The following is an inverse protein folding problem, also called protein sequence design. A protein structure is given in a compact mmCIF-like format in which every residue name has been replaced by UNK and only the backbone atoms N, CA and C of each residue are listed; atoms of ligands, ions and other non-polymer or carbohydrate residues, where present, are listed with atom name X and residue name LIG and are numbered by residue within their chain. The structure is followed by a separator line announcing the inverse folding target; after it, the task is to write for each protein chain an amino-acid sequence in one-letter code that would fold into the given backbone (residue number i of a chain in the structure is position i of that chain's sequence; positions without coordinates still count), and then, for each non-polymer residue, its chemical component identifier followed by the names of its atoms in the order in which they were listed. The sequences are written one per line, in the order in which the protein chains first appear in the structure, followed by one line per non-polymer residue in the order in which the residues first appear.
data_IF_746052897874
#
_entry.id   IF_746052897874
#
_cell.length_a   1.000
_cell.length_b   1.000
_cell.length_c   1.000
_cell.angle_alpha   90.00
_cell.angle_beta   90.00
_cell.angle_gamma   90.00
#
_symmetry.space_group_name_H-M   'P 1'
#
loop_
_entity.id
_entity.type
_entity.pdbx_description
1 polymer ?
#
# COMPACT_ATOMS: atom_id res chain seq x y z
N UNK A 1 31.74 4.13 0.65
CA UNK A 1 30.47 3.28 0.09
C UNK A 1 30.05 2.86 1.75
N UNK A 2 28.86 3.70 2.43
CA UNK A 2 28.33 3.36 3.66
C UNK A 2 27.47 2.04 3.77
N UNK A 3 27.60 1.42 4.80
CA UNK A 3 27.03 0.49 5.17
C UNK A 3 25.38 -0.06 4.56
N UNK A 4 24.87 1.35 4.55
CA UNK A 4 23.22 1.24 4.01
C UNK A 4 23.61 0.78 2.95
N UNK A 5 24.66 1.62 2.36
CA UNK A 5 24.08 1.26 0.91
C UNK A 5 24.99 -0.21 0.23
N UNK A 6 25.56 -0.92 1.03
CA UNK A 6 25.82 -2.41 0.94
C UNK A 6 24.59 -3.56 1.37
N UNK A 7 23.52 -2.79 2.52
CA UNK A 7 22.65 -3.51 2.86
C UNK A 7 21.61 -3.74 1.95
N UNK A 8 21.13 -2.22 1.15
CA UNK A 8 20.61 -2.33 -0.05
C UNK A 8 20.94 -3.17 -1.16
N UNK A 9 21.83 -3.22 -1.47
CA UNK A 9 22.61 -4.07 -2.67
C UNK A 9 22.65 -5.11 -2.67
N UNK A 10 22.63 -5.64 -0.82
CA UNK A 10 22.64 -7.21 -0.88
C UNK A 10 21.05 -7.52 -0.78
N UNK A 11 20.25 -6.33 -0.40
CA UNK A 11 18.83 -6.49 -0.73
C UNK A 11 18.38 -6.89 -1.90
N UNK A 12 18.90 -6.04 -2.75
CA UNK A 12 18.30 -6.19 -3.92
C UNK A 12 19.00 -7.27 -4.96
N UNK A 13 20.50 -7.48 -4.63
CA UNK A 13 20.60 -8.53 -5.38
C UNK A 13 20.55 -9.92 -4.86
N UNK A 14 19.71 -9.95 -3.77
CA UNK A 14 18.94 -11.72 -3.02
C UNK A 14 17.64 -11.21 -3.37
N UNK A 15 16.85 -10.27 -4.04
CA UNK A 15 16.06 -9.82 -4.55
C UNK A 15 16.11 -10.86 -6.33
N UNK A 16 17.30 -10.24 -6.91
CA UNK A 16 17.38 -10.82 -7.74
C UNK A 16 18.03 -12.37 -8.26
N UNK A 17 18.51 -12.78 -7.07
CA UNK A 17 18.72 -14.17 -7.03
C UNK A 17 17.58 -15.45 -6.81
N UNK A 18 16.40 -14.80 -6.30
CA UNK A 18 14.99 -15.21 -6.41
C UNK A 18 14.65 -15.28 -7.12
N UNK A 19 14.21 -14.39 -8.31
CA UNK A 19 13.85 -14.27 -9.63
C UNK A 19 14.58 -15.37 -10.73
N UNK A 20 15.45 -15.98 -10.53
CA UNK A 20 16.50 -16.74 -11.44
C UNK A 20 16.85 -18.07 -10.89
N UNK A 21 15.71 -18.34 -9.65
CA UNK A 21 14.98 -20.08 -9.63
C UNK A 21 13.59 -20.15 -9.73
N UNK A 22 13.32 -19.48 -10.95
CA UNK A 22 12.05 -19.71 -11.65
C UNK A 22 12.46 -20.18 -12.78
N UNK A 23 12.22 -21.56 -13.33
CA UNK A 23 12.34 -22.25 -14.85
C UNK A 23 13.06 -22.92 -15.27
N UNK A 24 13.14 -24.62 -14.95
CA UNK A 24 13.84 -25.39 -16.13
C UNK A 24 13.87 -26.85 -15.59
N UNK A 25 12.35 -27.10 -15.75
CA UNK A 25 11.81 -28.20 -16.03
C UNK A 25 10.74 -28.29 -16.70
N UNK A 26 10.60 -28.38 -18.17
CA UNK A 26 9.41 -28.59 -19.28
C UNK A 26 9.59 -30.23 -19.44
N UNK A 27 8.05 -30.20 -18.88
CA UNK A 27 7.63 -31.97 -19.21
C UNK A 27 6.49 -31.74 -20.54
N UNK A 28 7.01 -32.35 -21.21
CA UNK A 28 6.21 -32.02 -22.35
C UNK A 28 5.09 -33.17 -22.07
N UNK A 29 3.86 -32.11 -22.07
CA UNK A 29 2.37 -33.30 -21.32
C UNK A 29 1.74 -31.87 -20.77
N UNK A 30 2.26 -31.06 -19.93
CA UNK A 30 1.26 -30.34 -19.56
C UNK A 30 0.49 -29.55 -19.85
N UNK A 31 -0.63 -29.41 -19.41
CA UNK A 31 -1.83 -28.21 -20.07
C UNK A 31 -1.10 -26.99 -19.57
N UNK A 32 -0.40 -25.64 -20.20
CA UNK A 32 -0.33 -24.55 -19.80
C UNK A 32 -1.26 -24.05 -19.09
N UNK A 33 -1.52 -23.54 -17.94
CA UNK A 33 -1.82 -22.92 -16.47
C UNK A 33 -1.19 -21.17 -16.96
N UNK A 34 -2.07 -20.36 -17.32
CA UNK A 34 -2.50 -19.12 -17.78
C UNK A 34 -2.64 -18.78 -16.41
N UNK A 35 -1.96 -17.47 -15.79
CA UNK A 35 -2.36 -16.53 -14.53
C UNK A 35 -2.04 -15.76 -14.98
N UNK A 36 -3.65 -14.86 -14.80
CA UNK A 36 -3.45 -13.29 -15.73
C UNK A 36 -3.41 -12.54 -14.13
N UNK A 37 -2.25 -11.50 -14.76
CA UNK A 37 -2.10 -10.11 -13.51
C UNK A 37 -3.57 -9.43 -13.52
N UNK A 38 -4.05 -9.07 -12.64
CA UNK A 38 -5.20 -8.53 -12.40
C UNK A 38 -4.77 -7.13 -11.63
N UNK A 39 -4.87 -5.84 -12.69
CA UNK A 39 -4.23 -4.81 -12.57
C UNK A 39 -5.58 -3.78 -12.05
N UNK A 40 -5.41 -3.00 -11.48
CA UNK A 40 -6.20 -2.16 -11.13
C UNK A 40 -5.49 -0.49 -10.70
N UNK A 41 -6.28 0.10 -11.11
CA UNK A 41 -5.77 1.98 -11.06
C UNK A 41 -7.01 2.45 -11.08
N UNK A 42 -7.03 3.17 -9.56
CA UNK A 42 -7.91 3.73 -8.80
C UNK A 42 -7.54 5.80 -8.82
N UNK A 43 -8.79 6.50 -8.85
CA UNK A 43 -8.35 7.89 -8.40
C UNK A 43 -9.58 7.75 -7.20
N UNK A 44 -8.72 8.83 -5.94
CA UNK A 44 -9.48 8.94 -4.84
C UNK A 44 -9.76 10.21 -4.33
N UNK A 45 -10.99 10.51 -3.93
CA UNK A 45 -10.65 12.01 -3.43
C UNK A 45 -11.55 11.99 -2.44
N UNK A 46 -11.16 12.65 -0.99
CA UNK A 46 -11.71 12.59 0.23
C UNK A 46 -11.27 13.62 1.30
N UNK A 47 -11.64 13.21 2.60
CA UNK A 47 -11.59 14.05 3.72
C UNK A 47 -10.11 13.15 4.22
N UNK A 48 -9.08 14.79 5.19
CA UNK A 48 -8.23 14.12 5.18
C UNK A 48 -7.74 15.24 7.04
N UNK A 49 -7.61 14.26 8.09
CA UNK A 49 -7.13 15.04 9.17
C UNK A 49 -5.64 14.81 9.76
N UNK A 50 -5.04 15.26 9.84
CA UNK A 50 -3.53 15.45 10.18
C UNK A 50 -2.91 16.37 11.81
N UNK A 51 -2.49 15.77 12.42
CA UNK A 51 -1.95 16.41 13.87
C UNK A 51 -0.83 16.05 13.59
N UNK A 52 0.38 16.84 13.44
CA UNK A 52 1.95 16.44 13.69
C UNK A 52 2.60 17.83 15.04
N UNK A 53 2.54 17.59 16.05
CA UNK A 53 3.07 18.05 17.17
C UNK A 53 4.77 18.53 16.54
N UNK A 54 5.33 17.92 16.10
CA UNK A 54 6.71 18.51 15.79
C UNK A 54 6.51 19.63 15.06
N UNK A 55 5.34 20.40 13.90
CA UNK A 55 5.16 21.32 13.13
C UNK A 55 4.14 22.60 14.30
N UNK A 56 2.81 21.31 14.44
CA UNK A 56 2.22 22.07 15.30
C UNK A 56 1.30 21.54 16.52
N UNK A 57 0.84 21.84 17.66
CA UNK A 57 0.20 21.19 18.46
C UNK A 57 -2.06 21.46 17.69
N UNK A 58 -1.88 21.56 16.55
CA UNK A 58 -3.00 21.93 15.75
C UNK A 58 -3.91 20.87 15.09
N UNK A 59 -4.80 20.48 15.16
CA UNK A 59 -5.18 19.30 14.06
C UNK A 59 -5.66 20.22 13.20
N UNK A 60 -5.03 19.77 11.61
CA UNK A 60 -5.24 20.02 10.37
C UNK A 60 -6.41 19.11 9.83
N UNK A 61 -7.10 19.58 9.05
CA UNK A 61 -8.38 19.31 7.99
C UNK A 61 -8.46 19.79 6.88
N UNK A 62 -8.77 18.51 5.87
CA UNK A 62 -9.16 18.81 4.57
C UNK A 62 -9.46 18.07 3.80
N UNK A 63 -8.98 18.09 2.79
CA UNK A 63 -8.89 17.04 1.25
C UNK A 63 -7.86 16.47 0.77
N UNK A 64 -8.14 15.21 0.50
CA UNK A 64 -6.92 14.08 -0.17
C UNK A 64 -7.39 13.97 -1.55
N UNK A 65 -6.29 13.90 -2.23
CA UNK A 65 -6.54 13.06 -3.67
C UNK A 65 -5.44 12.36 -3.98
N UNK A 66 -5.30 10.77 -3.81
CA UNK A 66 -4.73 10.05 -4.09
C UNK A 66 -4.75 9.32 -6.34
N UNK A 67 -4.10 8.86 -6.07
CA UNK A 67 -3.78 7.74 -7.13
C UNK A 67 -3.15 6.72 -7.09
N UNK A 68 -3.62 5.49 -7.25
CA UNK A 68 -3.86 4.14 -6.76
C UNK A 68 -3.19 3.18 -8.57
N UNK A 69 -2.39 2.24 -8.39
CA UNK A 69 -1.98 1.22 -8.80
C UNK A 69 -1.76 -0.26 -7.99
N UNK A 70 -2.54 -1.21 -8.21
CA UNK A 70 -2.84 -2.47 -7.90
C UNK A 70 -1.92 -3.80 -8.56
N UNK A 71 -1.59 -4.21 -8.45
CA UNK A 71 -1.25 -5.36 -8.92
C UNK A 71 -1.00 -7.09 -8.77
N UNK A 72 -2.53 -7.48 -8.79
CA UNK A 72 -2.60 -9.15 -8.05
C UNK A 72 -1.92 -10.03 -8.87
N UNK A 73 -1.62 -11.60 -8.61
CA UNK A 73 -1.10 -12.18 -9.35
C UNK A 73 -0.77 -13.81 -8.66
N UNK A 74 -1.95 -14.50 -9.28
CA UNK A 74 -1.85 -16.14 -8.47
C UNK A 74 -0.42 -16.47 -8.84
N UNK A 75 0.25 -16.77 -7.69
CA UNK A 75 1.77 -18.04 -7.95
C UNK A 75 1.98 -19.34 -8.69
N UNK A 76 2.87 -19.50 -8.96
CA UNK A 76 3.33 -21.22 -9.57
C UNK A 76 2.98 -22.34 -8.42
N UNK A 77 3.62 -21.63 -7.07
CA UNK A 77 3.98 -22.44 -5.80
C UNK A 77 2.64 -22.90 -5.08
N UNK A 78 3.08 -23.81 -4.78
CA UNK A 78 1.78 -24.46 -3.22
C UNK A 78 0.35 -24.53 -3.68
N UNK A 79 0.49 -25.33 -4.85
CA UNK A 79 -0.86 -25.29 -5.92
C UNK A 79 -1.96 -24.41 -6.07
N UNK A 80 -1.72 -23.06 -6.38
CA UNK A 80 -1.86 -22.18 -6.92
C UNK A 80 -2.83 -21.26 -6.15
N UNK A 81 -2.33 -21.38 -4.49
CA UNK A 81 -2.86 -20.86 -3.39
C UNK A 81 -2.21 -19.79 -2.31
N UNK A 82 -1.22 -19.10 -3.75
CA UNK A 82 -0.64 -18.35 -3.17
C UNK A 82 -0.83 -17.11 -4.17
N UNK A 83 -1.35 -16.20 -3.73
CA UNK A 83 -1.53 -14.78 -4.20
C UNK A 83 -0.19 -13.90 -4.10
N UNK A 84 0.44 -12.61 -4.83
CA UNK A 84 1.39 -11.87 -5.20
C UNK A 84 0.24 -10.68 -4.99
N UNK A 85 0.46 -9.67 -4.37
CA UNK A 85 0.28 -8.32 -4.83
C UNK A 85 1.14 -7.48 -4.29
N UNK A 86 0.90 -6.29 -5.49
CA UNK A 86 2.15 -5.10 -5.25
C UNK A 86 1.26 -4.21 -5.98
N UNK A 87 1.49 -2.83 -4.93
CA UNK A 87 0.44 -1.67 -4.56
C UNK A 87 1.68 -0.54 -4.53
N UNK A 88 1.09 0.40 -5.47
CA UNK A 88 1.75 2.08 -5.23
C UNK A 88 0.74 2.93 -5.52
N UNK A 89 1.40 4.25 -4.87
CA UNK A 89 0.42 5.04 -5.06
C UNK A 89 0.85 6.41 -4.23
N UNK A 90 0.25 7.59 -4.73
CA UNK A 90 0.86 9.19 -4.52
C UNK A 90 -0.41 9.87 -4.41
N UNK A 91 -0.09 10.61 -3.00
CA UNK A 91 -0.93 11.26 -1.99
C UNK A 91 -0.81 12.52 -2.37
N UNK A 92 -1.73 13.50 -2.51
CA UNK A 92 -1.69 14.98 -2.02
C UNK A 92 -2.90 15.40 -1.24
N UNK A 93 -2.51 16.16 -0.08
CA UNK A 93 -3.45 16.91 0.63
C UNK A 93 -3.37 18.39 0.57
N UNK A 94 -4.12 19.07 0.91
CA UNK A 94 -4.30 20.66 1.53
C UNK A 94 -5.54 20.49 2.63
N UNK A 95 -4.82 20.75 3.81
CA UNK A 95 -6.08 20.81 4.93
C UNK A 95 -5.43 22.09 5.95
N UNK A 96 -6.87 22.95 6.53
CA UNK A 96 -6.29 24.07 7.12
C UNK A 96 -6.89 23.98 8.92
N UNK A 97 -5.98 24.81 9.15
CA UNK A 97 -6.57 24.92 10.58
C UNK A 97 -7.57 25.22 11.02
N UNK A 98 -7.97 24.90 12.41
CA UNK A 98 -9.41 24.92 13.22
C UNK A 98 -9.71 26.63 12.72
N UNK A 99 -8.58 27.65 12.95
CA UNK A 99 -9.19 29.05 12.47
C UNK A 99 -9.17 29.25 11.22
N UNK A 100 -8.78 27.96 9.75
CA UNK A 100 -8.12 28.85 8.94
C UNK A 100 -7.36 29.80 8.51
N UNK A 101 -6.56 29.89 8.99
CA UNK A 101 -5.44 31.29 8.94
C UNK A 101 -4.27 30.61 8.81
N UNK A 102 -3.74 28.96 8.81
CA UNK A 102 -2.87 28.49 8.33
C UNK A 102 -3.42 27.09 7.46
N UNK A 103 -1.81 26.63 6.20
CA UNK A 103 -2.72 25.48 6.01
C UNK A 103 -1.31 24.46 5.44
N UNK A 104 -1.45 23.51 6.00
CA UNK A 104 -1.00 22.14 6.16
C UNK A 104 -0.89 21.86 4.41
N UNK A 105 -0.02 21.29 3.57
CA UNK A 105 0.28 20.14 2.45
C UNK A 105 0.89 19.16 3.14
N UNK A 106 0.50 18.07 2.33
CA UNK A 106 1.13 16.82 2.39
C UNK A 106 1.50 16.24 1.56
N UNK A 107 2.09 15.39 1.10
CA UNK A 107 2.88 14.69 0.06
C UNK A 107 2.95 13.24 0.44
N UNK A 108 2.58 12.11 -0.21
CA UNK A 108 2.82 10.89 0.03
C UNK A 108 3.24 9.62 -0.67
N UNK A 109 4.09 9.08 -1.19
CA UNK A 109 4.44 8.09 -1.92
C UNK A 109 4.34 6.49 -0.89
N UNK A 110 3.27 5.76 -1.35
CA UNK A 110 3.38 4.79 -0.68
C UNK A 110 3.79 3.28 -1.74
N UNK A 111 4.43 2.36 -1.53
CA UNK A 111 4.75 1.04 -2.02
C UNK A 111 4.23 -0.04 -1.12
N UNK A 112 3.56 -0.80 -1.53
CA UNK A 112 3.56 -2.52 -0.53
C UNK A 112 4.11 -3.47 -1.57
N UNK A 113 4.23 -4.63 -0.64
CA UNK A 113 4.20 -5.87 -1.77
C UNK A 113 4.07 -6.87 -0.66
N UNK A 114 3.27 -7.59 -0.99
CA UNK A 114 2.41 -8.76 0.11
C UNK A 114 2.43 -10.19 -1.18
N UNK A 115 2.75 -11.17 0.04
CA UNK A 115 2.33 -12.71 -0.52
C UNK A 115 1.23 -13.22 0.28
N UNK A 116 -0.11 -13.75 0.08
CA UNK A 116 -1.30 -14.29 0.83
C UNK A 116 -1.28 -15.70 0.33
N UNK A 117 -1.71 -16.45 1.75
CA UNK A 117 -2.26 -18.11 1.10
C UNK A 117 -3.96 -17.64 0.89
N UNK A 118 -4.30 -18.12 -0.07
CA UNK A 118 -6.06 -17.89 -0.21
C UNK A 118 -6.52 -19.38 -0.18
N UNK A 119 -7.85 -19.13 0.35
CA UNK A 119 -8.55 -20.53 0.71
C UNK A 119 -9.77 -20.09 0.23
N UNK A 120 -10.68 -21.10 -0.27
CA UNK A 120 -11.80 -21.00 -0.76
C UNK A 120 -13.00 -21.55 0.29
N UNK A 121 -13.67 -21.14 1.16
CA UNK A 121 -14.52 -21.59 2.25
C UNK A 121 -15.86 -22.37 1.79
N UNK A 122 -16.24 -21.45 1.01
CA UNK A 122 -17.68 -21.33 0.38
C UNK A 122 -17.13 -20.80 -1.11
N UNK A 123 -18.46 -21.54 -1.91
CA UNK A 123 -18.60 -20.86 -3.25
C UNK A 123 -18.57 -19.42 -3.51
N UNK A 124 -18.13 -18.95 -4.43
CA UNK A 124 -17.83 -17.49 -4.31
C UNK A 124 -17.08 -16.72 -3.49
N UNK A 125 -17.06 -17.33 -2.56
CA UNK A 125 -16.19 -16.56 -1.62
C UNK A 125 -14.97 -16.75 -0.79
N UNK A 126 -13.52 -16.01 -1.31
CA UNK A 126 -12.53 -16.29 -1.22
C UNK A 126 -11.92 -15.61 -0.13
N UNK A 127 -11.17 -15.90 0.46
CA UNK A 127 -10.41 -15.11 1.99
C UNK A 127 -8.73 -15.52 1.73
N UNK A 128 -7.85 -14.29 2.02
CA UNK A 128 -6.32 -14.85 2.01
C UNK A 128 -5.95 -14.02 2.73
N UNK A 129 -4.67 -14.61 3.71
CA UNK A 129 -3.67 -13.96 4.26
C UNK A 129 -2.59 -14.13 4.57
N UNK A 130 -1.75 -12.93 4.76
CA UNK A 130 -0.02 -13.44 4.60
C UNK A 130 0.49 -12.36 5.06
N UNK A 131 1.84 -11.92 4.93
CA UNK A 131 2.42 -10.63 5.24
C UNK A 131 3.44 -10.28 3.92
N UNK A 132 3.91 -8.82 4.30
CA UNK A 132 4.83 -8.04 3.39
C UNK A 132 5.48 -7.58 3.93
N UNK A 133 6.23 -6.72 2.61
CA UNK A 133 6.67 -5.49 3.32
C UNK A 133 5.99 -4.23 2.89
N UNK A 134 6.28 -2.74 3.46
CA UNK A 134 5.52 -1.68 3.17
C UNK A 134 6.86 -0.37 3.08
N UNK A 135 7.02 0.50 2.26
CA UNK A 135 7.50 1.43 2.10
C UNK A 135 7.11 2.50 2.20
N UNK A 136 6.89 3.16 2.92
CA UNK A 136 6.05 4.94 2.74
C UNK A 136 6.69 5.96 3.01
N UNK A 137 6.57 6.95 2.12
CA UNK A 137 7.99 8.24 2.01
C UNK A 137 7.06 9.13 2.22
N UNK A 138 6.96 10.74 2.80
CA UNK A 138 6.28 11.49 2.90
C UNK A 138 6.65 13.13 2.98
N UNK A 139 6.10 13.95 2.96
CA UNK A 139 6.59 15.07 3.40
C UNK A 139 5.56 16.51 4.01
N UNK A 140 5.06 17.07 5.04
CA UNK A 140 3.95 17.58 5.91
C UNK A 140 4.83 19.23 5.55
N UNK A 141 4.14 20.37 4.85
CA UNK A 141 4.69 21.45 4.59
C UNK A 141 3.60 22.42 5.08
N UNK A 142 3.84 23.08 6.47
CA UNK A 142 3.04 24.00 7.03
C UNK A 142 3.49 25.77 7.08
N UNK A 143 2.66 25.89 5.78
CA UNK A 143 2.79 27.28 5.13
C UNK A 143 2.95 28.56 5.78
N UNK A 144 2.76 28.43 7.14
CA UNK A 144 2.83 29.54 8.46
C UNK A 144 3.70 29.57 8.76
N UNK A 145 4.74 28.32 9.19
CA UNK A 145 6.06 28.20 9.95
C UNK A 145 7.30 28.41 9.60
N UNK A 146 7.76 29.64 9.79
CA UNK A 146 9.30 30.24 8.82
C UNK A 146 10.28 29.68 9.34
N UNK A 147 9.88 29.02 10.44
CA UNK A 147 11.40 28.55 10.50
C UNK A 147 12.32 26.87 10.56
N UNK A 148 10.62 26.42 11.04
CA UNK A 148 11.11 24.88 10.34
C UNK A 148 9.75 24.35 9.50
N UNK A 149 9.33 24.51 8.28
CA UNK A 149 8.09 24.63 7.60
C UNK A 149 7.60 23.06 7.54
N UNK A 150 8.98 21.85 7.20
CA UNK A 150 8.74 20.84 6.60
C UNK A 150 8.42 19.63 7.74
N UNK A 151 7.83 18.31 7.86
CA UNK A 151 8.03 17.22 8.88
C UNK A 151 8.21 16.28 7.98
N UNK A 152 9.49 15.38 7.21
CA UNK A 152 9.80 14.51 6.92
C UNK A 152 8.71 12.90 7.25
N UNK A 153 8.56 12.10 6.47
CA UNK A 153 7.96 11.11 7.14
C UNK A 153 8.37 9.68 5.97
N UNK A 154 8.99 8.99 6.71
CA UNK A 154 9.65 7.35 5.96
C UNK A 154 9.72 6.11 7.00
N UNK A 155 8.65 5.32 6.45
CA UNK A 155 8.88 3.75 7.18
C UNK A 155 8.82 2.91 6.02
N UNK A 156 9.65 1.77 6.55
CA UNK A 156 9.82 0.47 6.01
C UNK A 156 9.32 -0.41 7.53
N UNK A 157 8.40 -1.09 6.89
CA UNK A 157 7.35 -2.13 8.24
C UNK A 157 6.77 -3.63 7.33
N UNK A 158 6.85 -4.56 7.96
CA UNK A 158 6.94 -5.72 7.71
C UNK A 158 5.36 -5.62 8.14
N UNK A 159 4.71 -5.83 7.46
CA UNK A 159 3.25 -6.02 7.39
C UNK A 159 2.13 -7.57 7.12
N UNK A 160 1.20 -7.35 8.31
CA UNK A 160 0.59 -8.38 7.98
C UNK A 160 -0.90 -7.82 7.04
N UNK A 161 -1.41 -8.45 6.22
CA UNK A 161 -2.17 -8.10 4.76
C UNK A 161 -3.25 -9.65 5.04
N UNK A 162 -4.45 -8.78 4.76
CA UNK A 162 -5.60 -9.54 4.31
C UNK A 162 -6.37 -9.25 2.91
N UNK A 163 -7.15 -10.51 2.40
CA UNK A 163 -8.23 -10.29 1.16
C UNK A 163 -9.10 -10.66 1.84
N UNK A 164 -10.50 -10.62 1.76
CA UNK A 164 -11.68 -10.94 1.25
C UNK A 164 -12.09 -10.52 0.27
N UNK A 165 -12.70 -11.90 -0.56
CA UNK A 165 -13.83 -11.33 -1.93
C UNK A 165 -15.05 -12.20 -2.17
N UNK A 166 -16.00 -11.56 -2.46
CA UNK A 166 -17.18 -12.07 -2.89
C UNK A 166 -18.07 -11.90 -3.89
N UNK A 167 -17.94 -13.13 -5.06
CA UNK A 167 -18.54 -12.38 -6.16
C UNK A 167 -19.54 -13.02 -6.31
N UNK A 168 -20.49 -11.80 -6.60
CA UNK A 168 -22.13 -11.95 -7.00
C UNK A 168 -23.15 -11.75 -8.39
N UNK A 169 -23.60 -11.98 -8.74
CA UNK A 169 -24.78 -10.69 -9.99
C UNK A 169 -25.77 -10.22 -9.43
N UNK A 170 -26.05 -9.14 -9.91
CA UNK A 170 -26.80 -7.33 -9.75
C UNK A 170 -27.23 -7.84 -10.59
N UNK A 171 -28.78 -8.69 -11.24
CA UNK A 171 -29.31 -9.05 -12.44
C UNK A 171 -28.27 -9.95 -13.73
N UNK A 172 -28.16 -8.74 -14.45
CA UNK A 172 -26.88 -9.38 -15.44
C UNK A 172 -25.48 -9.10 -15.26
N UNK A 173 -25.29 -8.42 -14.42
CA UNK A 173 -23.57 -8.13 -14.23
C UNK A 173 -23.10 -8.67 -12.88
N UNK A 174 -22.21 -9.41 -13.45
CA UNK A 174 -21.64 -9.73 -12.29
C UNK A 174 -20.48 -8.67 -11.66
N UNK A 175 -20.34 -8.54 -10.09
CA UNK A 175 -20.26 -7.28 -9.42
C UNK A 175 -19.41 -8.60 -8.46
N UNK A 176 -18.21 -7.98 -8.12
CA UNK A 176 -17.05 -8.84 -7.30
C UNK A 176 -17.21 -7.58 -5.91
N UNK A 177 -17.50 -7.95 -4.54
CA UNK A 177 -16.78 -7.33 -3.62
C UNK A 177 -15.61 -7.82 -3.04
N UNK A 178 -14.64 -6.52 -2.85
CA UNK A 178 -13.37 -6.73 -2.31
C UNK A 178 -13.27 -6.06 -0.89
N UNK A 179 -12.17 -6.55 -0.09
CA UNK A 179 -11.91 -6.23 1.53
C UNK A 179 -10.95 -6.19 1.23
N UNK A 180 -10.09 -5.68 1.53
CA UNK A 180 -8.49 -5.64 1.54
C UNK A 180 -7.94 -4.72 3.14
N UNK A 181 -7.13 -5.50 3.68
CA UNK A 181 -6.90 -4.79 4.68
C UNK A 181 -5.09 -4.98 5.20
N UNK A 182 -4.70 -3.85 5.48
CA UNK A 182 -2.98 -4.01 5.27
C UNK A 182 -2.34 -3.19 7.15
N UNK A 183 -1.48 -4.13 7.82
CA UNK A 183 -1.15 -3.22 8.93
C UNK A 183 0.16 -3.38 9.32
N UNK A 184 1.24 -2.63 9.52
CA UNK A 184 2.72 -2.88 10.07
C UNK A 184 2.70 -3.68 11.17
N UNK A 185 3.54 -4.62 11.33
CA UNK A 185 3.50 -5.62 12.62
C UNK A 185 4.64 -5.11 13.08
N UNK A 186 6.10 -4.97 12.36
CA UNK A 186 7.21 -4.32 13.17
C UNK A 186 7.85 -3.60 11.93
N UNK A 187 8.76 -2.83 12.36
CA UNK A 187 9.32 -1.53 11.12
C UNK A 187 10.49 -0.79 11.94
N UNK A 188 10.89 0.01 11.19
CA UNK A 188 11.60 1.24 11.53
C UNK A 188 11.09 2.82 11.00
N UNK A 189 11.10 3.47 11.39
CA UNK A 189 10.68 4.73 10.96
C UNK A 189 11.35 6.02 11.38
N UNK A 190 11.06 7.07 10.83
CA UNK A 190 11.86 8.28 10.92
C UNK A 190 10.97 9.18 11.60
N UNK A 191 11.25 9.79 12.65
CA UNK A 191 10.88 10.95 13.40
C UNK A 191 12.02 12.27 14.22
N UNK A 192 12.24 13.66 14.05
CA UNK A 192 13.69 13.79 14.40
C UNK A 192 12.94 14.11 15.92
N UNK A 193 13.84 13.87 16.85
CA UNK A 193 13.88 14.81 18.40
C UNK A 193 12.64 15.80 18.72
N UNK A 194 12.05 16.35 19.80
CA UNK A 194 11.36 17.40 19.83
C UNK A 194 12.77 18.49 19.84
N UNK A 195 12.82 19.76 19.11
CA UNK A 195 13.25 21.02 18.84
C UNK A 195 14.51 21.12 18.45
N UNK A 196 14.84 19.36 17.48
CA UNK A 196 15.72 19.04 16.74
C UNK A 196 15.31 19.79 15.28
N UNK A 197 16.15 20.45 14.60
CA UNK A 197 15.73 21.24 13.38
C UNK A 197 16.56 19.56 12.11
N UNK A 198 15.60 20.69 10.87
CA UNK A 198 16.60 19.91 9.82
C UNK A 198 17.99 20.23 9.44
N UNK A 199 18.31 21.75 10.17
CA UNK A 199 19.73 22.44 9.83
C UNK A 199 20.47 21.53 10.38
N UNK A 200 20.05 21.38 11.88
CA UNK A 200 20.55 20.27 12.91
C UNK A 200 21.44 18.90 12.16
N UNK A 201 20.48 18.26 11.72
CA UNK A 201 19.89 17.03 10.82
C UNK A 201 21.60 17.14 9.35
N UNK A 202 20.67 17.95 8.89
CA UNK A 202 21.57 18.48 7.62
C UNK A 202 23.56 18.63 7.80
N UNK A 203 23.46 19.40 8.97
CA UNK A 203 24.80 19.29 9.87
C UNK A 203 25.49 18.15 10.63
N UNK A 204 25.06 16.94 10.11
CA UNK A 204 25.43 15.80 10.37
C UNK A 204 25.11 15.16 11.69
N UNK A 205 23.89 15.90 12.95
CA UNK A 205 23.28 15.48 13.86
C UNK A 205 22.49 14.36 13.22
N UNK A 206 22.83 12.97 13.20
CA UNK A 206 21.88 11.70 12.77
C UNK A 206 21.29 10.62 14.00
N UNK A 207 21.82 11.20 15.15
CA UNK A 207 21.64 10.11 15.93
C UNK A 207 20.12 10.53 16.73
N UNK A 208 19.40 9.09 16.68
CA UNK A 208 17.95 9.44 17.33
C UNK A 208 17.03 9.27 16.02
N UNK A 209 17.42 9.41 14.67
CA UNK A 209 16.42 9.64 13.41
C UNK A 209 15.45 8.12 13.47
N UNK A 210 15.91 7.57 13.58
CA UNK A 210 15.64 5.92 12.87
C UNK A 210 15.18 4.90 14.29
N UNK A 211 13.80 5.40 14.42
CA UNK A 211 13.44 4.14 15.69
C UNK A 211 12.65 2.90 14.98
N UNK A 212 12.73 2.18 16.12
CA UNK A 212 11.69 0.71 15.84
C UNK A 212 10.44 0.80 15.87
N UNK A 213 9.57 0.53 15.23
CA UNK A 213 8.10 0.88 14.69
C UNK A 213 7.36 -0.86 15.62
N UNK A 214 6.57 -0.36 16.52
CA UNK A 214 5.31 -1.23 16.66
C UNK A 214 4.48 -0.81 16.81
N UNK A 215 3.19 -1.52 17.32
CA UNK A 215 1.81 -1.43 17.35
C UNK A 215 1.48 0.29 18.22
N UNK A 216 2.56 -0.01 19.20
CA UNK A 216 2.29 0.97 20.40
C UNK A 216 3.39 2.13 20.29
N UNK A 217 3.86 2.34 18.94
CA UNK A 217 4.70 3.31 18.89
C UNK A 217 4.22 3.78 17.51
N UNK A 218 4.23 2.92 16.36
CA UNK A 218 4.14 3.41 15.21
C UNK A 218 2.36 2.36 14.79
N UNK A 219 1.43 2.40 14.45
CA UNK A 219 0.62 2.04 13.77
C UNK A 219 -0.21 2.82 12.92
N UNK A 220 -0.32 1.82 12.20
CA UNK A 220 -1.15 2.03 10.84
C UNK A 220 -2.20 0.95 10.13
N UNK A 221 -3.36 1.55 9.84
CA UNK A 221 -4.45 0.79 9.24
C UNK A 221 -4.92 1.20 8.14
N UNK A 222 -4.48 0.50 7.06
CA UNK A 222 -5.04 0.73 5.47
C UNK A 222 -6.03 -0.27 5.02
N UNK A 223 -7.40 0.14 5.09
CA UNK A 223 -8.70 -0.83 4.42
C UNK A 223 -9.07 -0.01 3.16
N UNK A 224 -9.22 -0.66 2.27
CA UNK A 224 -10.10 -0.70 0.99
C UNK A 224 -11.25 -1.79 0.95
N UNK A 225 -12.31 -1.37 1.04
CA UNK A 225 -13.59 -1.84 0.17
C UNK A 225 -14.31 -1.43 -0.71
N UNK A 226 -13.93 -2.17 -1.61
CA UNK A 226 -14.53 -1.66 -2.94
C UNK A 226 -15.97 -2.81 -3.60
N UNK A 227 -16.30 -2.62 -4.65
CA UNK A 227 -17.26 -3.37 -5.57
C UNK A 227 -16.65 -3.05 -7.22
N UNK A 228 -15.83 -4.53 -7.31
CA UNK A 228 -15.89 -4.51 -9.01
C UNK A 228 -17.13 -4.63 -9.62
N UNK A 229 -17.33 -3.89 -10.40
CA UNK A 229 -18.70 -4.30 -11.58
C UNK A 229 -17.94 -4.22 -13.08
N UNK A 230 -18.34 -5.77 -13.20
CA UNK A 230 -17.76 -5.63 -14.83
C UNK A 230 -18.64 -5.52 -16.18
N UNK A 231 -17.83 -5.07 -16.98
CA UNK A 231 -18.15 -4.54 -18.16
C UNK A 231 -17.99 -5.23 -19.43
N UNK A 232 -17.58 -6.76 -18.90
CA UNK A 232 -16.80 -7.10 -20.29
C UNK A 232 -15.30 -7.21 -19.94
N UNK A 233 -14.23 -6.78 -20.79
CA UNK A 233 -13.12 -6.80 -20.94
C UNK A 233 -13.08 -5.98 -19.55
N UNK A 234 -12.93 -5.24 -18.81
CA UNK A 234 -12.95 -4.37 -17.79
C UNK A 234 -13.92 -4.22 -16.97
N UNK A 235 -13.69 -3.79 -15.65
CA UNK A 235 -14.59 -3.54 -14.41
C UNK A 235 -14.31 -2.44 -14.13
N UNK A 236 -15.43 -1.50 -13.72
CA UNK A 236 -15.53 -0.25 -12.87
C UNK A 236 -15.32 -1.03 -10.97
N UNK A 237 -14.40 0.18 -11.02
CA UNK A 237 -14.13 -0.20 -9.31
C UNK A 237 -14.72 0.77 -8.82
N UNK A 238 -15.55 1.08 -7.49
CA UNK A 238 -16.03 1.81 -6.81
C UNK A 238 -15.94 1.26 -5.36
N UNK A 239 -15.41 2.42 -4.42
CA UNK A 239 -15.06 1.84 -3.34
C UNK A 239 -14.72 3.07 -2.26
N UNK A 240 -14.39 2.09 -0.88
CA UNK A 240 -14.17 3.32 -0.34
C UNK A 240 -13.02 3.23 0.84
N UNK A 241 -12.12 4.18 1.01
CA UNK A 241 -10.51 3.87 1.32
C UNK A 241 -10.39 4.47 2.73
N UNK A 242 -10.38 3.75 3.83
CA UNK A 242 -9.53 4.34 5.08
C UNK A 242 -7.84 4.04 5.11
N UNK A 243 -7.82 5.26 5.66
CA UNK A 243 -6.12 4.89 6.16
C UNK A 243 -5.88 5.74 7.29
N UNK A 244 -5.48 5.12 8.17
CA UNK A 244 -5.49 5.36 9.97
C UNK A 244 -3.59 5.44 9.88
N UNK A 245 -3.11 6.49 10.77
CA UNK A 245 -1.91 6.05 11.31
C UNK A 245 -1.86 6.73 12.67
N UNK A 246 -0.78 6.26 13.36
CA UNK A 246 -0.52 7.39 14.57
C UNK A 246 1.35 6.87 14.72
N UNK A 247 1.64 7.62 15.53
CA UNK A 247 3.44 8.03 16.00
C UNK A 247 3.38 8.43 17.24
N UNK A 248 4.01 7.95 17.99
CA UNK A 248 4.95 8.51 19.21
C UNK A 248 6.22 7.90 18.88
N UNK A 249 6.75 9.87 19.31
CA UNK A 249 8.44 9.37 19.40
C UNK A 249 8.34 10.30 20.75
N UNK A 250 8.44 9.93 22.07
CA UNK A 250 8.77 10.54 22.95
C UNK A 250 7.68 11.70 22.95
N UNK A 251 7.80 12.95 22.87
CA UNK A 251 6.26 14.01 23.12
C UNK A 251 6.13 14.09 21.91
N UNK A 252 6.80 13.97 20.49
CA UNK A 252 5.94 14.46 19.48
C UNK A 252 5.17 12.89 19.04
N UNK A 253 3.86 13.21 18.87
CA UNK A 253 2.90 12.78 18.05
C UNK A 253 2.70 13.19 17.26
N UNK A 254 2.01 12.14 16.19
CA UNK A 254 1.61 11.91 14.65
C UNK A 254 0.21 11.22 14.75
N UNK A 255 -0.53 12.19 14.16
CA UNK A 255 -1.58 11.16 13.49
C UNK A 255 -2.43 11.58 12.87
N UNK A 256 -2.47 10.82 10.81
CA UNK A 256 -3.07 10.81 10.17
C UNK A 256 -3.86 10.24 10.01
N UNK A 257 -5.03 10.54 8.88
CA UNK A 257 -6.12 9.74 9.22
C UNK A 257 -7.11 10.83 7.64
N UNK A 258 -7.46 9.33 6.36
CA UNK A 258 -8.35 9.89 5.15
C UNK A 258 -9.37 9.51 5.21
N UNK A 259 -10.35 9.55 4.40
CA UNK A 259 -11.81 8.87 4.07
C UNK A 259 -11.35 8.97 2.99
N UNK A 260 -11.44 8.32 2.05
CA UNK A 260 -11.87 8.25 0.53
C UNK A 260 -12.64 7.65 -0.18
N UNK A 261 -13.52 8.25 -1.02
CA UNK A 261 -14.06 7.68 -2.29
C UNK A 261 -13.07 6.96 -3.52
N UNK A 262 -13.22 6.06 -3.71
CA UNK A 262 -12.65 5.15 -4.68
C UNK A 262 -13.48 5.15 -6.18
N UNK A 263 -12.83 5.46 -7.21
CA UNK A 263 -13.39 5.52 -8.73
C UNK A 263 -12.01 4.88 -9.66
N UNK A 264 -12.45 3.70 -9.77
CA UNK A 264 -11.28 3.02 -10.73
C UNK A 264 -11.61 2.81 -12.11
N UNK A 265 -10.84 1.72 -12.53
CA UNK A 265 -10.66 0.20 -13.69
C UNK A 265 -10.37 -0.25 -13.04
N UNK A 266 -10.36 -2.02 -13.17
CA UNK A 266 -10.04 -3.19 -13.38
C UNK A 266 -9.65 -3.54 -14.12
N UNK A 267 -8.79 -4.71 -14.71
CA UNK A 267 -9.19 -5.87 -15.83
C UNK A 267 -7.94 -6.63 -15.51
N UNK A 268 -7.91 -7.90 -16.14
CA UNK A 268 -7.04 -9.09 -16.44
C UNK A 268 -6.13 -8.61 -17.25
N UNK A 269 -4.90 -9.19 -17.37
CA UNK A 269 -3.91 -8.94 -18.51
C UNK A 269 -3.20 -10.73 -18.61
N UNK A 270 -3.74 -10.97 -19.83
CA UNK A 270 -2.87 -12.27 -20.15
C UNK A 270 -1.96 -11.57 -20.62
N UNK A 271 -0.35 -12.20 -20.54
CA UNK A 271 0.61 -12.13 -21.78
C UNK A 271 0.68 -13.95 -22.70
N UNK A 272 0.06 -13.58 -23.49
CA UNK A 272 -0.62 -14.33 -24.75
C UNK A 272 0.72 -14.63 -25.83
N UNK A 273 1.39 -15.38 -25.79
CA UNK A 273 2.70 -16.07 -26.94
C UNK A 273 1.54 -17.26 -27.12
N UNK A 274 0.54 -17.57 -27.81
CA UNK A 274 0.52 -18.92 -28.39
C UNK A 274 -0.78 -19.40 -27.92
N UNK A 275 -1.97 -19.53 -28.52
CA UNK A 275 -2.95 -19.72 -27.68
C UNK A 275 -3.27 -21.14 -28.38
N UNK A 276 -2.98 -22.40 -27.75
CA UNK A 276 -3.74 -23.53 -27.79
C UNK A 276 -4.98 -23.55 -26.90
N UNK A 277 -5.71 -24.42 -27.78
CA UNK A 277 -7.54 -24.70 -26.86
C UNK A 277 -7.57 -25.17 -25.81
N UNK A 278 -6.50 -25.67 -24.93
CA UNK A 278 -6.65 -26.30 -23.68
C UNK A 278 -5.69 -25.38 -22.19
N UNK A 279 -6.00 -24.82 -22.14
CA UNK A 279 -5.28 -23.34 -21.23
C UNK A 279 -6.01 -23.83 -20.21
N UNK A 280 -5.29 -23.76 -18.79
CA UNK A 280 -6.53 -23.64 -17.59
C UNK A 280 -6.20 -22.42 -17.60
N UNK A 281 -7.18 -21.38 -17.01
CA UNK A 281 -7.28 -19.92 -16.42
C UNK A 281 -6.72 -20.06 -14.90
N UNK A 282 -6.25 -19.82 -14.24
CA UNK A 282 -6.26 -19.30 -12.31
C UNK A 282 -5.91 -18.09 -12.45
N UNK A 283 -6.99 -17.28 -12.03
CA UNK A 283 -6.70 -16.05 -11.97
C UNK A 283 -6.48 -15.27 -10.41
N UNK A 284 -6.29 -14.34 -9.62
CA UNK A 284 -5.73 -13.78 -8.46
C UNK A 284 -6.96 -14.06 -7.79
N UNK A 285 -8.02 -13.48 -7.69
CA UNK A 285 -8.94 -13.20 -7.29
C UNK A 285 -10.41 -13.75 -7.85
N UNK A 286 -10.33 -15.27 -8.12
CA UNK A 286 -11.56 -15.95 -9.03
C UNK A 286 -11.69 -17.19 -8.26
#
# INVERSE_FOLDING_TARGET
MNRLVRILLCLVCLWASLSAFADNSISADSVRTLRPVTSSYSFEYGAASTLDTYLSPLRYQGSTITINGSWLKAMRQNSQRLIMAFDASIGLESQLSPARNSRLYDFSLDFSWSMMYRWCPIEHFQVGAGGGAALNIGALYLARNSNNPVSARASVDVTANAIASYSLHIGRLPVRLIDRVSMPVVGAFFSPEYGETYYEIYLGNHAGLAHCGWWGNHFRIDNLLAADISLGTVALRVGYHLDFSSGKVHDIVTRHTTHSLVIGLTHDSLNITGLDKSQNIIPAIY
#
